data_IF_795845982745
#
_entry.id   IF_795845982745
#
_cell.length_a   1.000
_cell.length_b   1.000
_cell.length_c   1.000
_cell.angle_alpha   90.00
_cell.angle_beta   90.00
_cell.angle_gamma   90.00
#
_symmetry.space_group_name_H-M   'P 1'
#
loop_
_entity.id
_entity.type
_entity.pdbx_description
1 polymer ?
#
# COMPACT_ATOMS: atom_id res chain seq x y z
N UNK A 1 -12.47 24.63 -34.05
CA UNK A 1 -12.75 25.22 -34.90
C UNK A 1 -14.06 26.29 -34.84
N UNK A 2 -14.94 25.98 -33.43
CA UNK A 2 -15.74 26.69 -33.42
C UNK A 2 -14.97 27.76 -32.57
N UNK A 3 -14.36 27.67 -31.65
CA UNK A 3 -13.56 28.40 -30.36
C UNK A 3 -12.66 29.64 -31.71
N UNK A 4 -11.84 29.77 -32.86
CA UNK A 4 -11.71 30.71 -33.68
C UNK A 4 -13.05 31.09 -34.64
N UNK A 5 -13.73 30.91 -34.57
CA UNK A 5 -14.73 31.78 -35.54
C UNK A 5 -15.52 32.45 -34.61
N UNK A 6 -15.54 32.66 -33.00
CA UNK A 6 -16.25 33.61 -31.92
C UNK A 6 -15.26 34.64 -32.12
N UNK A 7 -14.17 34.29 -32.47
CA UNK A 7 -13.15 35.44 -32.00
C UNK A 7 -12.40 36.75 -33.17
N UNK A 8 -13.36 36.10 -34.44
CA UNK A 8 -13.15 37.15 -35.44
C UNK A 8 -14.51 37.57 -35.52
N UNK A 9 -14.99 39.33 -35.74
CA UNK A 9 -16.00 39.54 -36.16
C UNK A 9 -16.28 39.22 -37.91
N UNK A 10 -17.85 39.60 -38.03
CA UNK A 10 -18.32 39.17 -39.15
C UNK A 10 -17.85 39.67 -40.49
N UNK A 11 -16.78 39.83 -40.77
CA UNK A 11 -15.90 39.85 -42.63
C UNK A 11 -15.59 38.62 -42.93
N UNK A 12 -14.99 37.85 -41.73
CA UNK A 12 -14.54 36.44 -42.35
C UNK A 12 -15.84 35.24 -43.11
N UNK A 13 -17.02 35.42 -42.91
CA UNK A 13 -17.78 34.63 -42.82
C UNK A 13 -18.47 34.53 -44.57
N UNK A 14 -17.72 35.29 -45.76
CA UNK A 14 -17.54 34.93 -46.78
C UNK A 14 -17.02 32.95 -47.33
N UNK A 15 -17.49 32.83 -48.10
CA UNK A 15 -17.08 31.65 -48.27
C UNK A 15 -15.67 31.72 -49.22
N UNK A 16 -14.78 33.14 -49.83
CA UNK A 16 -14.47 33.12 -50.73
C UNK A 16 -13.18 33.80 -50.28
N UNK A 17 -13.25 34.46 -49.10
CA UNK A 17 -12.29 35.36 -49.20
C UNK A 17 -10.90 34.96 -48.60
N UNK A 18 -9.65 35.63 -48.87
CA UNK A 18 -8.46 35.38 -48.13
C UNK A 18 -8.15 35.07 -46.99
N UNK A 19 -9.16 35.77 -46.05
CA UNK A 19 -9.55 35.46 -44.59
C UNK A 19 -10.18 34.00 -44.14
N UNK A 20 -11.02 33.82 -44.91
CA UNK A 20 -11.86 32.29 -44.84
C UNK A 20 -10.66 30.94 -44.85
N UNK A 21 -9.95 31.30 -45.75
CA UNK A 21 -8.95 30.41 -46.29
C UNK A 21 -7.81 30.42 -45.37
N UNK A 22 -7.46 31.30 -44.86
CA UNK A 22 -6.26 31.24 -43.61
C UNK A 22 -7.09 31.01 -42.37
N UNK A 23 -8.09 30.90 -42.00
CA UNK A 23 -8.74 30.25 -40.87
C UNK A 23 -9.14 28.96 -41.28
N UNK A 24 -9.08 28.56 -41.84
CA UNK A 24 -9.39 27.13 -42.62
C UNK A 24 -7.86 26.17 -42.67
N UNK A 25 -6.76 26.86 -43.37
CA UNK A 25 -5.50 26.35 -43.10
C UNK A 25 -5.22 26.42 -41.54
N UNK A 26 -5.22 27.78 -40.82
CA UNK A 26 -4.58 27.36 -39.50
C UNK A 26 -5.75 26.67 -38.55
N UNK A 27 -7.01 26.45 -39.18
CA UNK A 27 -7.88 25.41 -38.15
C UNK A 27 -7.38 23.92 -38.40
N UNK A 28 -6.84 23.53 -39.65
CA UNK A 28 -6.40 22.57 -40.21
C UNK A 28 -5.49 22.01 -39.82
N UNK A 29 -4.08 23.07 -39.49
CA UNK A 29 -3.11 22.78 -39.20
C UNK A 29 -3.22 22.51 -37.66
N UNK A 30 -4.01 23.57 -36.70
CA UNK A 30 -4.01 22.75 -34.98
C UNK A 30 -4.77 22.05 -34.99
N UNK A 31 -5.74 21.31 -35.58
CA UNK A 31 -6.03 19.64 -35.96
C UNK A 31 -5.26 19.13 -35.65
N UNK A 32 -4.73 19.09 -36.25
CA UNK A 32 -3.62 18.17 -36.91
C UNK A 32 -2.18 17.99 -35.78
N UNK A 33 -1.73 19.32 -35.59
CA UNK A 33 -1.51 19.04 -34.25
C UNK A 33 -1.99 18.62 -33.28
N UNK A 34 -3.12 18.87 -32.79
CA UNK A 34 -4.03 18.49 -31.54
C UNK A 34 -3.66 16.59 -31.71
N UNK A 35 -4.08 16.37 -33.22
CA UNK A 35 -3.63 14.65 -33.38
C UNK A 35 -2.84 13.70 -33.20
N UNK A 36 -1.66 14.87 -33.64
CA UNK A 36 -0.25 14.00 -33.50
C UNK A 36 0.36 14.25 -31.92
N UNK A 37 -0.48 15.25 -31.20
CA UNK A 37 -0.16 15.34 -29.78
C UNK A 37 -0.69 14.21 -28.92
N UNK A 38 -2.35 14.13 -29.31
CA UNK A 38 -2.59 12.52 -29.00
C UNK A 38 -2.20 11.43 -28.89
N UNK A 39 -1.77 11.37 -30.43
CA UNK A 39 -0.97 9.71 -30.84
C UNK A 39 0.57 9.70 -29.71
N UNK A 40 1.27 10.61 -29.80
CA UNK A 40 2.56 10.92 -29.16
C UNK A 40 2.35 10.38 -27.91
N UNK A 41 0.92 11.08 -26.95
CA UNK A 41 0.41 10.83 -25.77
C UNK A 41 0.48 8.95 -25.58
N UNK A 42 -0.46 8.54 -26.38
CA UNK A 42 -0.56 6.80 -26.13
C UNK A 42 0.57 6.43 -26.97
N UNK A 43 1.01 6.59 -27.93
CA UNK A 43 2.30 6.17 -28.04
C UNK A 43 3.14 5.88 -27.05
N UNK A 44 3.34 7.13 -26.09
CA UNK A 44 4.53 6.87 -24.81
C UNK A 44 3.78 6.15 -23.93
N UNK A 45 2.35 6.36 -23.65
CA UNK A 45 1.60 5.47 -22.66
C UNK A 45 1.31 4.33 -22.57
N UNK A 46 1.78 3.53 -24.41
CA UNK A 46 1.60 2.01 -24.58
C UNK A 46 3.36 1.82 -24.16
N UNK A 47 4.00 2.39 -24.74
CA UNK A 47 5.96 2.08 -24.59
C UNK A 47 5.89 2.15 -22.87
N UNK A 48 5.03 3.21 -21.97
CA UNK A 48 5.15 3.00 -20.56
C UNK A 48 4.57 1.98 -19.64
N UNK A 49 3.31 1.39 -20.19
CA UNK A 49 2.71 0.43 -20.22
C UNK A 49 3.33 -1.31 -20.83
N UNK A 50 4.09 -0.80 -21.51
CA UNK A 50 4.70 -2.30 -22.16
C UNK A 50 6.60 -2.05 -21.50
N UNK A 51 6.64 -1.24 -20.88
CA UNK A 51 8.14 -1.23 -19.99
C UNK A 51 7.88 -1.76 -18.39
N UNK A 52 8.02 -2.96 -18.43
CA UNK A 52 8.01 -3.20 -16.64
C UNK A 52 8.84 -2.22 -15.82
N UNK A 53 8.72 -1.15 -15.59
CA UNK A 53 9.41 -0.88 -14.40
C UNK A 53 8.63 -1.15 -13.04
N UNK A 54 10.08 -2.37 -12.63
CA UNK A 54 10.26 -3.50 -11.93
C UNK A 54 10.39 -2.12 -10.74
N UNK A 55 9.65 -1.54 -10.35
CA UNK A 55 9.88 -1.02 -9.00
C UNK A 55 9.44 -1.24 -7.55
N UNK A 56 9.63 -0.93 -6.45
CA UNK A 56 9.13 -1.75 -5.15
C UNK A 56 7.56 -2.05 -5.08
N UNK A 57 7.53 -0.90 -5.70
CA UNK A 57 5.65 -0.81 -5.60
C UNK A 57 5.04 -2.09 -6.61
N UNK A 58 5.18 -2.48 -7.81
CA UNK A 58 5.40 -3.58 -8.71
C UNK A 58 5.59 -4.58 -7.95
N UNK A 59 6.56 -5.02 -7.18
CA UNK A 59 6.88 -6.05 -6.45
C UNK A 59 5.83 -6.38 -5.64
N UNK A 60 5.73 -4.88 -4.51
CA UNK A 60 4.19 -5.43 -3.43
C UNK A 60 3.32 -5.86 -3.76
N UNK A 61 2.82 -5.24 -5.12
CA UNK A 61 1.49 -5.63 -5.75
C UNK A 61 1.20 -7.12 -6.15
N UNK A 62 2.67 -7.63 -7.08
CA UNK A 62 3.18 -9.03 -7.31
C UNK A 62 2.54 -9.83 -5.68
N UNK A 63 3.32 -9.43 -4.91
CA UNK A 63 3.48 -10.26 -3.99
C UNK A 63 1.92 -10.74 -2.98
N UNK A 64 0.93 -9.60 -2.98
CA UNK A 64 -0.24 -8.90 -2.57
C UNK A 64 -1.36 -10.00 -3.48
N UNK A 65 -1.02 -10.34 -4.96
CA UNK A 65 -1.88 -10.82 -5.54
C UNK A 65 -1.21 -12.42 -5.61
N UNK A 66 -0.80 -12.94 -4.88
CA UNK A 66 -0.18 -14.33 -4.64
C UNK A 66 -1.56 -14.73 -4.53
N UNK A 67 -2.17 -16.10 -4.78
CA UNK A 67 -3.12 -17.12 -5.00
C UNK A 67 -2.65 -18.58 -4.55
N UNK A 68 -2.63 -19.17 -3.01
CA UNK A 68 -2.12 -20.42 -2.82
C UNK A 68 -3.43 -20.93 -3.38
N UNK A 69 -2.57 -22.15 -4.61
CA UNK A 69 -2.79 -23.59 -5.09
C UNK A 69 -3.41 -23.14 -6.41
N UNK A 70 -3.45 -21.77 -6.30
CA UNK A 70 -3.90 -21.60 -8.04
C UNK A 70 -2.98 -21.62 -9.14
N UNK A 71 -2.79 -22.15 -10.35
CA UNK A 71 -2.66 -22.08 -11.25
C UNK A 71 -2.03 -20.82 -11.87
N UNK A 72 -0.71 -20.18 -11.68
CA UNK A 72 -0.22 -19.54 -12.29
C UNK A 72 0.19 -19.17 -13.96
N UNK A 73 -1.18 -18.93 -14.73
CA UNK A 73 -0.66 -18.77 -16.19
C UNK A 73 0.49 -17.81 -16.75
N UNK A 74 1.39 -18.13 -17.49
CA UNK A 74 2.52 -17.75 -18.25
C UNK A 74 1.85 -16.62 -19.33
N UNK A 75 1.94 -15.53 -19.39
CA UNK A 75 1.76 -14.68 -20.66
C UNK A 75 3.43 -14.13 -20.95
N UNK A 76 2.95 -14.84 -22.56
CA UNK A 76 4.99 -14.59 -23.13
C UNK A 76 4.73 -13.50 -23.58
N UNK A 77 3.65 -12.48 -23.77
CA UNK A 77 3.39 -11.05 -24.46
C UNK A 77 4.05 -9.95 -23.44
N UNK A 78 3.93 -10.01 -22.42
CA UNK A 78 3.98 -9.14 -21.17
C UNK A 78 5.16 -9.66 -19.69
N UNK A 79 5.26 -11.15 -20.28
CA UNK A 79 6.72 -11.94 -19.30
C UNK A 79 6.25 -12.13 -18.19
N UNK A 80 5.22 -12.30 -17.54
CA UNK A 80 4.61 -12.40 -16.38
C UNK A 80 3.89 -13.77 -16.16
N UNK A 81 3.44 -13.72 -14.90
CA UNK A 81 2.10 -14.58 -14.76
C UNK A 81 1.18 -13.80 -14.45
N UNK A 82 -0.12 -14.00 -14.47
CA UNK A 82 -1.36 -14.10 -13.66
C UNK A 82 -2.33 -14.94 -13.67
N UNK A 83 -3.42 -15.23 -12.92
CA UNK A 83 -4.54 -15.66 -12.99
C UNK A 83 -5.46 -15.63 -13.56
N UNK A 84 -6.25 -16.63 -13.57
CA UNK A 84 -7.00 -16.36 -15.14
C UNK A 84 -8.55 -16.19 -14.35
N UNK A 85 -8.42 -16.81 -12.68
CA UNK A 85 -9.55 -16.27 -11.84
C UNK A 85 -8.88 -15.65 -10.41
N UNK A 86 -9.31 -14.84 -10.37
CA UNK A 86 -8.91 -13.78 -8.91
C UNK A 86 -10.07 -14.31 -7.94
N UNK A 87 -9.07 -15.16 -7.14
CA UNK A 87 -10.08 -15.67 -6.01
C UNK A 87 -9.17 -15.30 -4.46
N UNK A 88 -9.91 -14.25 -4.26
CA UNK A 88 -9.54 -13.19 -2.71
C UNK A 88 -9.51 -13.96 -1.45
N UNK A 89 -9.93 -15.51 -1.55
CA UNK A 89 -9.99 -16.54 -0.77
C UNK A 89 -8.52 -17.17 -0.14
N UNK A 90 -8.10 -17.65 -1.95
CA UNK A 90 -6.50 -18.02 -1.82
C UNK A 90 -5.39 -16.66 -1.60
N UNK A 91 -6.06 -15.77 -1.70
CA UNK A 91 -4.84 -14.52 -1.32
C UNK A 91 -4.66 -14.67 -0.04
N UNK A 92 -3.29 -15.53 0.30
CA UNK A 92 -2.72 -15.46 1.91
C UNK A 92 -2.10 -14.42 2.05
N UNK A 93 -1.43 -13.60 1.32
CA UNK A 93 -0.22 -12.87 1.73
C UNK A 93 -1.08 -11.49 1.89
N UNK A 94 -1.40 -10.52 2.74
CA UNK A 94 -1.36 -9.42 3.31
C UNK A 94 -0.61 -8.28 3.04
N UNK A 95 0.52 -8.11 3.86
CA UNK A 95 1.48 -7.68 4.22
C UNK A 95 3.06 -7.99 3.00
N UNK A 96 3.56 -6.90 2.22
CA UNK A 96 4.53 -6.96 1.40
C UNK A 96 5.70 -5.93 1.56
N UNK A 97 6.74 -5.69 2.16
CA UNK A 97 7.43 -4.59 2.34
C UNK A 97 9.06 -5.18 1.87
N UNK A 98 9.93 -4.61 1.15
CA UNK A 98 11.03 -4.54 0.67
C UNK A 98 12.21 -4.11 1.37
N UNK A 99 13.23 -4.83 1.72
CA UNK A 99 14.44 -4.21 2.87
C UNK A 99 15.59 -4.17 2.02
N UNK A 100 16.81 -3.37 2.16
CA UNK A 100 17.94 -3.31 1.65
C UNK A 100 17.60 -2.29 0.15
N UNK A 101 18.92 -2.94 -0.57
CA UNK A 101 19.46 -2.00 -2.03
C UNK A 101 20.42 -2.94 -2.60
N UNK A 102 20.84 -2.21 -3.80
CA UNK A 102 21.09 -3.21 -5.20
C UNK A 102 22.54 -3.54 -4.21
N UNK A 103 23.24 -4.51 -4.98
CA UNK A 103 22.36 -5.61 -5.58
C UNK A 103 21.31 -6.26 -4.96
N UNK A 104 21.57 -6.60 -3.57
CA UNK A 104 20.58 -7.20 -2.59
C UNK A 104 19.92 -6.74 -2.22
N UNK A 105 18.45 -7.65 -2.49
CA UNK A 105 16.61 -6.82 -2.12
C UNK A 105 16.55 -8.12 -1.10
N UNK A 106 15.61 -8.02 0.01
CA UNK A 106 14.75 -9.09 0.68
C UNK A 106 13.47 -8.75 0.45
N UNK A 107 12.96 -9.55 0.15
CA UNK A 107 10.71 -9.03 0.14
C UNK A 107 10.68 -9.78 1.69
N UNK A 108 10.31 -8.91 2.43
CA UNK A 108 9.43 -9.91 3.52
C UNK A 108 7.94 -9.87 3.16
N UNK A 109 7.51 -11.16 3.73
CA UNK A 109 5.81 -10.87 3.41
C UNK A 109 5.20 -12.01 4.23
N UNK A 110 4.04 -11.43 4.59
CA UNK A 110 3.03 -11.88 5.72
C UNK A 110 1.57 -12.09 5.79
N UNK A 111 1.00 -13.39 6.35
CA UNK A 111 -0.27 -13.40 6.51
C UNK A 111 -0.91 -12.69 7.36
N UNK A 112 -2.29 -12.99 7.24
CA UNK A 112 -3.39 -12.88 8.87
C UNK A 112 -3.18 -14.14 9.29
N UNK A 113 -2.85 -14.36 10.58
CA UNK A 113 -3.56 -15.97 11.50
C UNK A 113 -4.53 -15.86 11.67
N UNK A 114 -4.84 -16.91 12.73
CA UNK A 114 -6.75 -17.23 12.37
C UNK A 114 -7.08 -16.15 14.08
N UNK A 115 -6.10 -15.95 14.59
CA UNK A 115 -6.40 -14.55 15.39
C UNK A 115 -6.91 -13.23 15.18
N UNK A 116 -6.63 -13.12 13.69
CA UNK A 116 -6.38 -12.11 13.22
C UNK A 116 -5.28 -11.39 13.11
N UNK A 117 -4.21 -11.56 13.96
CA UNK A 117 -3.38 -10.50 14.00
C UNK A 117 -2.42 -10.92 12.25
N UNK A 118 -1.31 -10.14 11.87
CA UNK A 118 -0.20 -10.32 11.13
C UNK A 118 0.68 -11.99 11.57
N UNK A 119 1.02 -12.04 11.02
CA UNK A 119 2.11 -13.60 11.10
C UNK A 119 2.74 -14.11 10.22
N UNK A 120 3.62 -14.48 10.24
CA UNK A 120 4.49 -15.47 9.59
C UNK A 120 4.14 -16.57 8.37
N UNK A 121 4.09 -16.25 7.01
CA UNK A 121 3.99 -17.71 6.49
C UNK A 121 3.89 -19.01 6.95
N UNK A 122 3.64 -19.86 6.66
CA UNK A 122 4.07 -21.39 7.26
C UNK A 122 5.63 -21.64 5.87
N UNK A 123 6.26 -23.13 6.50
CA UNK A 123 7.56 -23.61 5.42
C UNK A 123 6.87 -23.82 4.03
N UNK A 124 5.51 -24.53 3.72
CA UNK A 124 5.27 -24.89 2.62
C UNK A 124 4.57 -23.61 1.82
N UNK A 125 3.66 -22.72 2.63
CA UNK A 125 3.16 -21.57 2.01
C UNK A 125 4.50 -20.52 1.58
N UNK A 126 5.55 -20.65 1.95
CA UNK A 126 6.46 -19.39 1.99
C UNK A 126 7.29 -20.02 0.56
N UNK A 127 7.37 -21.43 0.40
CA UNK A 127 7.89 -22.54 -1.14
C UNK A 127 7.00 -21.88 -2.06
N UNK A 128 5.83 -22.46 -1.77
CA UNK A 128 5.24 -21.51 -2.51
C UNK A 128 5.16 -20.57 -3.14
N UNK A 129 4.77 -19.46 -2.65
CA UNK A 129 5.06 -18.60 -2.81
C UNK A 129 6.52 -17.98 -3.80
N UNK A 130 7.61 -18.48 -2.96
CA UNK A 130 8.68 -18.45 -3.70
C UNK A 130 9.09 -19.15 -5.17
N UNK A 131 8.45 -20.13 -5.53
CA UNK A 131 8.13 -20.36 -6.97
C UNK A 131 7.43 -19.67 -7.84
N UNK A 132 5.98 -19.63 -6.96
CA UNK A 132 5.46 -18.20 -7.98
C UNK A 132 6.09 -17.34 -8.19
N UNK A 133 6.81 -16.17 -7.27
CA UNK A 133 6.94 -14.93 -7.54
C UNK A 133 8.94 -15.30 -8.41
N UNK A 134 9.11 -16.67 -8.42
CA UNK A 134 10.54 -16.79 -10.01
C UNK A 134 9.87 -16.26 -11.20
N UNK A 135 8.51 -16.09 -11.32
CA UNK A 135 7.72 -15.64 -12.77
C UNK A 135 8.20 -13.96 -13.04
N UNK A 136 8.39 -13.25 -11.71
CA UNK A 136 8.22 -12.23 -11.80
C UNK A 136 9.87 -11.16 -11.45
N UNK A 137 10.72 -12.72 -10.98
CA UNK A 137 11.82 -12.17 -10.73
C UNK A 137 12.67 -11.63 -12.18
N UNK A 138 13.40 -10.48 -12.41
CA UNK A 138 14.37 -9.96 -13.38
C UNK A 138 15.39 -10.92 -13.64
N UNK A 139 16.41 -10.63 -14.46
CA UNK A 139 17.30 -10.96 -14.42
C UNK A 139 18.61 -10.73 -13.99
N UNK A 140 19.56 -10.80 -12.83
CA UNK A 140 20.53 -10.22 -12.66
C UNK A 140 20.42 -9.43 -11.63
N UNK A 141 18.42 -9.38 -11.03
CA UNK A 141 18.36 -9.19 -9.58
C UNK A 141 18.65 -10.06 -8.20
N UNK A 142 19.38 -9.84 -7.00
CA UNK A 142 19.23 -11.27 -6.18
C UNK A 142 17.87 -10.46 -4.88
N UNK A 143 17.12 -11.08 -5.28
CA UNK A 143 15.94 -10.94 -4.13
C UNK A 143 15.85 -11.84 -3.59
N UNK A 144 16.00 -12.07 -1.90
CA UNK A 144 15.90 -12.65 -0.90
C UNK A 144 14.36 -12.65 -0.58
N UNK A 145 13.65 -13.98 -0.06
CA UNK A 145 12.26 -13.82 0.43
C UNK A 145 12.30 -14.55 1.45
N UNK A 146 11.43 -14.07 2.22
CA UNK A 146 11.35 -14.47 3.71
C UNK A 146 10.10 -13.75 4.32
N UNK A 147 9.65 -14.75 5.62
CA UNK A 147 8.47 -14.04 6.36
C UNK A 147 8.96 -14.27 7.60
N UNK A 148 9.03 -12.76 8.09
CA UNK A 148 9.91 -12.94 9.45
C UNK A 148 8.33 -12.30 10.57
N UNK A 149 8.90 -12.65 11.80
CA UNK A 149 7.62 -12.39 12.73
C UNK A 149 7.53 -10.60 12.63
N UNK A 150 6.58 -10.43 12.58
CA UNK A 150 6.32 -8.75 12.66
C UNK A 150 6.57 -8.06 13.76
N UNK A 151 6.99 -7.18 14.00
CA UNK A 151 7.12 -6.02 15.26
C UNK A 151 6.23 -6.07 15.90
N UNK A 152 5.89 -6.59 17.06
CA UNK A 152 5.09 -6.68 17.99
C UNK A 152 5.00 -5.22 18.80
N UNK A 153 4.26 -4.29 19.10
CA UNK A 153 3.95 -3.32 19.60
C UNK A 153 3.41 -3.70 20.99
N UNK A 154 4.04 -3.81 22.45
CA UNK A 154 3.94 -3.99 23.57
C UNK A 154 3.31 -3.13 24.09
N UNK A 155 2.13 -2.39 25.04
CA UNK A 155 1.97 -1.39 25.67
C UNK A 155 1.68 -1.89 27.22
N UNK A 156 2.79 -1.50 28.16
CA UNK A 156 2.50 -1.25 29.50
C UNK A 156 1.70 0.01 29.50
N UNK A 157 1.43 0.76 29.08
CA UNK A 157 0.19 2.04 29.14
C UNK A 157 0.02 2.50 28.31
N UNK A 158 -1.54 2.52 27.20
CA UNK A 158 -1.83 3.38 26.58
C UNK A 158 -3.00 3.72 27.16
N UNK A 159 -3.05 4.84 27.88
CA UNK A 159 -4.29 5.52 28.42
C UNK A 159 -5.43 6.06 28.07
N UNK A 160 -6.64 5.20 27.89
CA UNK A 160 -7.74 5.51 27.15
C UNK A 160 -9.05 6.26 27.85
N UNK A 161 -9.11 7.98 27.75
CA UNK A 161 -10.32 8.43 28.14
C UNK A 161 -11.16 8.51 27.49
N UNK A 162 -12.39 7.32 28.47
CA UNK A 162 -13.61 7.61 27.69
C UNK A 162 -14.77 8.34 28.38
N UNK A 163 -16.06 8.69 27.64
CA UNK A 163 -16.88 9.20 28.05
C UNK A 163 -17.66 8.34 29.28
N UNK A 164 -18.21 9.25 30.29
CA UNK A 164 -18.99 8.83 31.88
C UNK A 164 -19.91 7.78 30.87
N UNK A 165 -20.70 6.94 31.54
CA UNK A 165 -21.57 6.01 30.99
C UNK A 165 -21.94 5.34 30.08
N UNK A 166 -20.18 5.02 29.09
CA UNK A 166 -20.11 4.60 27.94
C UNK A 166 -19.66 2.57 28.22
N UNK A 167 -19.95 2.00 27.87
CA UNK A 167 -19.61 0.30 28.16
C UNK A 167 -18.06 0.16 28.03
N UNK A 168 -17.23 -0.11 28.66
CA UNK A 168 -15.74 -0.44 28.71
C UNK A 168 -15.53 -1.97 28.11
N UNK A 169 -16.62 -2.59 27.85
CA UNK A 169 -16.06 -4.08 26.91
C UNK A 169 -16.50 -3.91 25.78
N UNK A 170 -17.85 -2.79 25.59
CA UNK A 170 -17.78 -2.68 24.25
C UNK A 170 -16.75 -1.59 23.60
N UNK A 171 -16.42 -0.20 23.85
CA UNK A 171 -15.43 0.31 23.53
C UNK A 171 -13.98 -0.53 23.45
N UNK A 172 -13.80 -1.17 24.15
CA UNK A 172 -12.44 -2.25 24.23
C UNK A 172 -12.51 -3.02 23.14
N UNK A 173 -13.23 -3.47 22.62
CA UNK A 173 -13.51 -4.55 21.64
C UNK A 173 -13.70 -3.78 19.84
N UNK A 174 -13.86 -2.84 20.29
CA UNK A 174 -14.47 -1.71 18.68
C UNK A 174 -12.48 -0.80 18.73
N UNK A 175 -12.19 -0.53 19.33
CA UNK A 175 -10.50 -0.07 19.10
C UNK A 175 -9.70 -1.28 18.93
N UNK A 176 -9.79 -2.58 19.45
CA UNK A 176 -9.19 -3.85 19.30
C UNK A 176 -9.21 -4.20 17.87
N UNK A 177 -10.77 -4.36 17.11
CA UNK A 177 -10.87 -3.81 15.73
C UNK A 177 -9.90 -2.99 14.97
N UNK A 178 -10.11 -2.00 15.03
CA UNK A 178 -9.85 -0.74 14.56
C UNK A 178 -8.17 -0.78 14.64
N UNK A 179 -7.55 -1.34 15.42
CA UNK A 179 -6.38 -1.71 15.61
C UNK A 179 -5.71 -3.05 14.78
N UNK A 180 -6.43 -4.00 14.89
CA UNK A 180 -5.95 -5.14 13.63
C UNK A 180 -6.14 -4.39 12.40
N UNK A 181 -7.42 -3.50 12.00
CA UNK A 181 -7.84 -3.58 10.74
C UNK A 181 -6.42 -2.51 10.53
N UNK A 182 -5.92 -1.40 11.42
CA UNK A 182 -4.32 -1.05 11.09
C UNK A 182 -3.38 -1.83 10.54
N UNK A 183 -2.82 -2.73 11.24
CA UNK A 183 -2.14 -3.56 11.10
C UNK A 183 -1.95 -4.24 9.77
N UNK A 184 -3.12 -4.34 8.88
CA UNK A 184 -3.04 -5.05 7.34
C UNK A 184 -2.93 -4.15 6.25
N UNK A 185 -2.94 -2.38 7.13
CA UNK A 185 -2.80 -1.63 6.09
C UNK A 185 -0.85 -1.70 4.92
N UNK A 186 -1.25 -1.75 3.80
CA UNK A 186 0.10 -1.69 2.97
C UNK A 186 0.99 -0.26 3.13
N UNK A 187 1.96 -0.26 4.04
CA UNK A 187 2.87 0.57 3.91
C UNK A 187 4.09 0.84 2.96
N UNK A 188 4.10 2.12 2.41
CA UNK A 188 5.33 2.28 1.35
C UNK A 188 6.48 2.37 2.42
N UNK A 189 6.21 2.66 3.70
CA UNK A 189 7.58 3.20 4.49
C UNK A 189 7.62 2.10 5.64
N UNK A 190 9.07 1.44 6.30
CA UNK A 190 9.17 1.01 7.72
C UNK A 190 8.82 1.75 8.64
N UNK A 191 8.10 2.81 8.72
CA UNK A 191 7.93 3.89 9.91
C UNK A 191 6.31 3.06 9.92
N UNK A 192 6.06 3.60 11.40
CA UNK A 192 4.66 3.84 11.99
C UNK A 192 4.51 5.00 12.90
N UNK A 193 3.68 5.57 12.66
CA UNK A 193 3.46 6.85 13.60
C UNK A 193 2.58 6.65 14.54
N UNK A 194 2.79 7.20 15.82
CA UNK A 194 2.05 7.63 17.05
C UNK A 194 1.05 7.68 16.67
N UNK A 195 0.45 8.97 15.75
CA UNK A 195 -1.02 9.51 14.84
C UNK A 195 -1.88 8.51 14.38
N UNK A 196 -0.89 7.46 13.61
CA UNK A 196 -1.62 6.43 13.07
C UNK A 196 -2.39 5.35 14.15
N UNK A 197 -1.36 4.90 15.06
CA UNK A 197 -2.14 4.40 16.19
C UNK A 197 -3.52 5.67 16.74
N UNK A 198 -3.43 6.61 17.19
CA UNK A 198 -4.02 7.83 18.02
C UNK A 198 -5.09 7.20 16.97
N UNK A 199 -5.26 7.51 15.70
CA UNK A 199 -6.34 7.87 15.10
C UNK A 199 -7.16 6.25 14.72
N UNK A 200 -6.32 5.49 14.94
CA UNK A 200 -7.16 3.99 14.75
C UNK A 200 -7.97 4.12 16.37
N UNK A 201 -7.24 4.74 17.56
CA UNK A 201 -8.11 4.31 18.66
C UNK A 201 -9.41 5.41 18.53
N UNK A 202 -9.04 6.75 18.08
CA UNK A 202 -10.03 7.65 18.13
C UNK A 202 -11.07 7.25 16.88
N UNK A 203 -11.28 6.54 16.32
CA UNK A 203 -12.52 6.03 15.17
C UNK A 203 -13.66 5.85 16.14
N UNK A 204 -12.93 4.95 17.63
CA UNK A 204 -14.43 5.39 18.34
C UNK A 204 -14.67 6.18 19.29
N UNK A 205 -16.10 6.40 18.87
CA UNK A 205 -16.69 7.87 19.08
C UNK A 205 -16.49 8.03 20.77
N UNK A 206 -16.48 7.55 21.97
CA UNK A 206 -16.64 7.66 22.88
C UNK A 206 -15.02 7.88 23.36
N UNK A 207 -14.43 8.27 22.38
CA UNK A 207 -12.54 8.21 22.79
C UNK A 207 -12.70 9.53 22.92
N UNK A 208 -12.25 10.35 24.43
CA UNK A 208 -12.24 11.43 24.52
C UNK A 208 -10.23 11.90 24.31
N UNK A 209 -9.97 11.04 24.74
CA UNK A 209 -8.47 11.41 24.88
C UNK A 209 -7.14 10.40 25.01
N UNK A 210 -6.16 9.93 24.50
CA UNK A 210 -5.50 9.12 24.48
C UNK A 210 -4.04 9.82 25.17
N UNK A 211 -3.49 9.07 26.26
CA UNK A 211 -2.24 9.00 27.05
C UNK A 211 -1.15 7.66 26.16
N UNK A 212 -0.05 8.05 25.91
CA UNK A 212 1.08 7.55 25.79
C UNK A 212 2.31 7.15 26.59
N UNK A 213 2.31 5.76 26.86
CA UNK A 213 3.77 5.74 28.31
C UNK A 213 4.87 5.85 27.67
N UNK A 214 5.66 6.80 28.23
CA UNK A 214 7.09 6.57 27.54
C UNK A 214 7.53 5.31 27.44
N UNK A 215 6.93 4.13 27.94
CA UNK A 215 7.78 2.91 27.94
C UNK A 215 6.95 1.78 26.85
N UNK A 216 6.46 2.61 26.01
CA UNK A 216 5.85 1.88 24.36
C UNK A 216 6.86 1.52 24.10
N UNK A 217 6.85 0.70 23.65
CA UNK A 217 7.95 -0.01 22.84
C UNK A 217 7.32 -1.35 21.77
N UNK A 218 8.35 -1.48 20.68
CA UNK A 218 7.97 -2.37 19.65
C UNK A 218 9.43 -3.20 19.95
N UNK A 219 9.20 -5.03 19.98
CA UNK A 219 9.81 -6.14 19.89
C UNK A 219 10.00 -6.60 18.01
N UNK A 220 10.75 -6.84 17.72
CA UNK A 220 10.92 -7.20 16.32
C UNK A 220 12.27 -8.31 16.00
N UNK A 221 11.81 -9.01 15.62
CA UNK A 221 13.25 -10.41 15.27
C UNK A 221 13.94 -10.18 13.98
N UNK A 222 15.03 -9.53 13.62
CA UNK A 222 15.77 -9.44 13.17
C UNK A 222 16.13 -10.61 11.68
N UNK A 223 16.77 -10.13 10.58
CA UNK A 223 16.96 -11.49 9.76
C UNK A 223 18.07 -12.10 10.27
N UNK A 224 18.92 -11.95 11.13
CA UNK A 224 20.05 -12.69 11.56
C UNK A 224 19.01 -13.64 12.75
N UNK A 225 17.80 -13.35 13.16
CA UNK A 225 16.97 -14.29 13.87
C UNK A 225 17.03 -13.98 15.24
N UNK A 226 17.98 -12.58 16.10
CA UNK A 226 17.95 -11.99 16.96
C UNK A 226 16.96 -11.23 17.54
N UNK A 227 16.42 -10.65 18.42
CA UNK A 227 15.10 -9.76 19.04
C UNK A 227 15.96 -8.35 19.12
N UNK A 228 14.99 -7.03 18.55
CA UNK A 228 15.55 -5.74 18.92
C UNK A 228 14.10 -4.91 19.86
N UNK A 229 14.32 -4.41 20.44
CA UNK A 229 13.41 -3.58 21.22
C UNK A 229 13.62 -2.08 20.53
N UNK A 230 12.32 -1.84 20.20
CA UNK A 230 12.46 -0.23 19.23
C UNK A 230 11.32 0.61 20.08
N UNK A 231 11.99 1.92 20.28
CA UNK A 231 11.26 2.98 21.11
C UNK A 231 11.20 3.59 20.03
N UNK A 232 9.54 4.38 20.32
CA UNK A 232 9.55 5.60 19.85
C UNK A 232 10.20 6.59 19.39
N UNK A 233 10.74 7.27 18.59
CA UNK A 233 11.48 8.64 18.30
C UNK A 233 10.82 9.76 17.39
N UNK A 234 10.84 10.41 17.85
CA UNK A 234 9.78 11.78 17.36
C UNK A 234 8.27 11.50 16.81
N UNK A 235 8.01 10.53 17.73
CA UNK A 235 6.62 9.59 17.49
C UNK A 235 6.28 8.82 16.53
N UNK A 236 8.00 8.18 16.19
CA UNK A 236 7.79 7.34 14.74
C UNK A 236 8.38 5.71 15.83
N UNK A 237 7.67 4.72 15.46
CA UNK A 237 8.46 3.48 14.98
C UNK A 237 9.30 3.08 13.93
N UNK A 238 10.82 3.27 13.81
CA UNK A 238 10.98 2.28 12.75
C UNK A 238 11.62 1.12 12.63
N UNK A 239 10.75 0.46 12.17
CA UNK A 239 10.89 -0.89 11.95
C UNK A 239 11.59 -1.61 10.95
N UNK A 240 12.28 -2.84 11.09
CA UNK A 240 13.07 -3.08 9.61
C UNK A 240 12.03 -4.06 8.68
N UNK A 241 10.97 -4.98 9.35
CA UNK A 241 10.38 -5.21 8.27
C UNK A 241 8.90 -4.55 8.01
N UNK A 242 8.31 -3.01 8.47
CA UNK A 242 7.62 -2.30 7.97
C UNK A 242 6.48 -2.65 8.44
N UNK A 243 6.13 -3.89 8.80
CA UNK A 243 4.54 -4.22 9.28
C UNK A 243 4.67 -4.26 11.17
N UNK A 244 3.99 -4.54 11.65
CA UNK A 244 3.52 -4.71 13.24
C UNK A 244 1.86 -5.44 13.43
N UNK A 245 2.29 -5.76 14.31
CA UNK A 245 1.16 -6.66 15.37
C UNK A 245 1.21 -5.71 16.86
N UNK A 246 -0.22 -5.41 17.06
CA UNK A 246 0.05 -5.29 18.41
C UNK A 246 -0.62 -6.51 19.48
N UNK A 247 0.08 -6.92 20.15
CA UNK A 247 0.02 -8.04 20.71
C UNK A 247 -1.24 -8.44 21.51
N UNK A 248 -1.67 -9.39 21.70
CA UNK A 248 -2.59 -10.43 21.97
C UNK A 248 -3.56 -9.58 23.19
N UNK A 249 -3.26 -9.02 24.08
CA UNK A 249 -4.07 -8.09 24.77
C UNK A 249 -2.94 -7.11 24.60
N UNK A 250 -3.87 -5.48 24.28
CA UNK A 250 -3.79 -4.37 24.65
C UNK A 250 -4.38 -4.29 25.69
N UNK A 251 -4.30 -4.32 27.06
CA UNK A 251 -4.66 -3.98 28.34
C UNK A 251 -5.00 -2.51 28.49
N UNK A 252 -6.05 -2.13 27.59
CA UNK A 252 -6.79 -0.86 27.32
C UNK A 252 -7.10 -0.15 28.57
N UNK A 253 -6.29 0.21 28.92
CA UNK A 253 -6.75 1.15 30.74
C UNK A 253 -7.51 1.92 30.62
N UNK A 254 -8.50 1.71 30.35
CA UNK A 254 -9.84 2.96 30.44
C UNK A 254 -9.86 3.65 31.28
N UNK A 255 -9.81 4.88 31.67
CA UNK A 255 -9.83 5.74 32.33
C UNK A 255 -11.66 6.32 31.88
N UNK A 256 -12.65 6.05 33.16
CA UNK A 256 -13.73 6.99 32.68
C UNK A 256 -13.50 8.33 33.73
N UNK A 257 -13.83 9.14 32.44
CA UNK A 257 -13.57 10.85 33.43
C UNK A 257 -15.04 11.11 34.22
N UNK A 258 -15.08 11.06 35.55
CA UNK A 258 -16.00 11.91 36.09
C UNK A 258 -16.45 13.21 35.50
N UNK A 259 -17.86 13.37 35.37
CA UNK A 259 -18.05 14.94 34.90
C UNK A 259 -18.07 15.53 35.81
#
# INVERSE_FOLDING_TARGET
>A
MAALQELLPSFAKSNGSIEAKIIDVVGTFADTEKIERENTLAAINAALASQKITTVEYYRRKAVAFQLGDNLVYDPVNQGGYYEVVNEENRIVKQAYIVGGYPLFTLLVNKIGPDGHLTTLTSDELASFKTYFQAFQPLGLNLNIASLQVANITDPGIKIYVRSGSDASTVASEINANLKASESVLRSTNTVSMSEISDAIQKQSDVLAIGFSPSLMATEQQLDGSTKQIFPSEGLFKLTNGAFTFGTEITVNMIKTLQ
#
